data_IF_368971919294
#
_entry.id   IF_368971919294
#
_cell.length_a   1.000
_cell.length_b   1.000
_cell.length_c   1.000
_cell.angle_alpha   90.00
_cell.angle_beta   90.00
_cell.angle_gamma   90.00
#
_symmetry.space_group_name_H-M   'P 1'
#
loop_
_entity.id
_entity.type
_entity.pdbx_description
1 polymer ?
#
# COMPACT_ATOMS: atom_id res chain seq x y z
N UNK A 1 -12.01 -6.24 -23.46
CA UNK A 1 -12.64 -5.60 -22.30
C UNK A 1 -11.65 -5.56 -21.35
N UNK A 2 -10.28 -4.59 -21.75
CA UNK A 2 -9.28 -4.83 -20.69
C UNK A 2 -10.01 -4.48 -19.09
N UNK A 3 -9.79 -4.98 -18.00
CA UNK A 3 -10.31 -4.92 -16.99
C UNK A 3 -9.75 -4.70 -16.17
N UNK A 4 -8.95 -3.15 -16.21
CA UNK A 4 -8.08 -2.88 -15.58
C UNK A 4 -8.35 -2.78 -13.82
N UNK A 5 -7.85 -3.65 -13.57
CA UNK A 5 -8.05 -4.31 -11.94
C UNK A 5 -7.41 -2.98 -11.29
N UNK A 6 -8.39 -2.29 -10.50
CA UNK A 6 -7.92 -1.57 -9.40
C UNK A 6 -7.69 -1.18 -8.61
N UNK A 7 -6.82 -1.71 -7.07
CA UNK A 7 -6.89 -1.65 -5.94
C UNK A 7 -6.99 -0.59 -5.22
N UNK A 8 -7.94 -0.56 -4.37
CA UNK A 8 -8.83 0.48 -3.87
C UNK A 8 -7.63 0.39 -2.35
N UNK A 9 -7.19 1.56 -1.56
CA UNK A 9 -5.82 1.62 -0.53
C UNK A 9 -6.76 2.43 0.38
N UNK A 10 -7.75 1.99 1.23
CA UNK A 10 -7.82 3.00 2.20
C UNK A 10 -6.91 3.61 3.22
N UNK A 11 -6.95 4.59 3.96
CA UNK A 11 -6.42 5.02 4.98
C UNK A 11 -6.63 4.06 6.26
N UNK A 12 -5.53 3.74 7.27
CA UNK A 12 -5.71 3.61 8.52
C UNK A 12 -5.13 4.09 9.64
N UNK A 13 -4.11 4.42 9.22
CA UNK A 13 -3.51 4.65 9.82
C UNK A 13 -1.73 5.11 9.73
N UNK A 14 -1.36 5.78 11.01
CA UNK A 14 0.48 5.64 10.31
C UNK A 14 1.18 4.37 11.21
N UNK A 15 2.46 3.90 10.95
CA UNK A 15 3.30 2.31 11.93
C UNK A 15 3.82 3.56 12.64
N UNK A 16 5.02 3.07 13.17
CA UNK A 16 5.77 3.82 14.96
C UNK A 16 6.68 4.34 13.75
N UNK A 17 6.67 4.25 12.67
CA UNK A 17 8.33 4.88 11.93
C UNK A 17 7.77 5.87 11.37
N UNK A 18 5.86 6.72 11.41
CA UNK A 18 5.28 7.88 10.24
C UNK A 18 5.06 7.65 9.03
N UNK A 19 4.96 6.53 8.43
CA UNK A 19 4.89 5.46 8.03
C UNK A 19 3.65 5.46 7.21
N UNK A 20 2.93 6.38 6.61
CA UNK A 20 0.84 5.97 5.79
C UNK A 20 0.79 4.07 5.85
N UNK A 21 -0.13 3.33 6.35
CA UNK A 21 -0.34 2.16 6.51
C UNK A 21 -1.79 2.24 5.81
N UNK A 22 -2.01 1.50 4.35
CA UNK A 22 -3.50 1.00 4.00
C UNK A 22 -3.95 -0.03 3.91
N UNK A 23 -4.82 -0.39 4.24
CA UNK A 23 -6.20 -1.50 3.96
C UNK A 23 -6.64 -1.62 2.72
N UNK A 24 -6.57 -2.61 2.13
CA UNK A 24 -7.05 -3.14 0.69
C UNK A 24 -8.13 -3.44 0.69
N UNK A 25 -9.28 -4.05 -0.57
CA UNK A 25 -10.63 -4.62 -0.29
C UNK A 25 -10.75 -5.71 0.02
N UNK A 26 -9.21 -6.56 -0.06
CA UNK A 26 -9.54 -8.26 0.52
C UNK A 26 -8.66 -8.22 2.14
N UNK A 27 -8.49 -6.92 2.75
CA UNK A 27 -7.83 -6.99 3.86
C UNK A 27 -6.82 -7.15 4.11
N UNK A 28 -5.76 -7.16 3.41
CA UNK A 28 -4.64 -7.08 3.58
C UNK A 28 -4.26 -5.76 3.82
N UNK A 29 -2.71 -4.76 4.18
CA UNK A 29 -2.48 -3.82 4.81
C UNK A 29 -1.21 -3.91 4.07
N UNK A 30 -0.96 -2.58 3.65
CA UNK A 30 0.36 -1.90 2.70
C UNK A 30 0.45 -1.17 3.35
N UNK A 31 1.96 -0.38 3.29
CA UNK A 31 2.80 0.41 4.20
C UNK A 31 3.40 1.02 2.72
N UNK A 32 3.34 2.06 2.94
CA UNK A 32 4.03 2.82 1.74
C UNK A 32 5.35 3.11 2.32
N UNK A 33 6.24 2.45 1.91
CA UNK A 33 8.22 2.47 2.56
C UNK A 33 8.81 3.72 2.35
N UNK A 34 8.21 4.40 1.09
CA UNK A 34 8.56 5.48 0.42
C UNK A 34 7.67 6.76 0.07
N UNK A 35 7.02 7.12 1.04
CA UNK A 35 6.00 8.28 1.36
C UNK A 35 6.26 9.41 0.69
N UNK A 36 7.63 9.72 0.01
CA UNK A 36 8.07 11.28 -0.15
C UNK A 36 6.78 11.77 -1.42
N UNK A 37 6.89 12.78 -0.87
CA UNK A 37 6.27 13.97 -2.26
C UNK A 37 6.85 13.63 -3.86
N UNK A 38 5.76 13.28 -4.45
CA UNK A 38 6.70 13.28 -6.14
C UNK A 38 7.80 12.01 -6.66
N UNK A 39 7.35 11.26 -5.18
CA UNK A 39 7.87 10.12 -5.71
C UNK A 39 6.75 9.00 -6.17
N UNK A 40 7.01 7.69 -6.70
CA UNK A 40 6.32 6.78 -6.88
C UNK A 40 5.93 5.89 -5.52
N UNK A 41 4.63 5.60 -5.10
CA UNK A 41 4.68 4.92 -4.33
C UNK A 41 5.15 3.47 -3.87
N UNK A 42 5.74 3.45 -2.60
CA UNK A 42 6.76 1.87 -2.65
C UNK A 42 5.69 1.03 -1.49
N UNK A 43 4.90 0.65 -2.01
CA UNK A 43 3.72 -0.36 -1.10
C UNK A 43 4.46 -1.54 -1.15
N UNK A 44 4.43 -2.26 0.40
CA UNK A 44 4.90 -3.13 0.63
C UNK A 44 3.61 -4.03 1.69
N UNK A 45 3.74 -5.05 1.60
CA UNK A 45 2.71 -6.23 2.97
C UNK A 45 3.20 -5.86 4.18
N UNK A 46 2.07 -5.72 5.03
CA UNK A 46 3.10 -6.04 6.21
C UNK A 46 3.16 -7.16 7.30
N UNK A 47 4.04 -7.53 7.72
CA UNK A 47 4.43 -8.37 8.21
C UNK A 47 3.13 -9.14 9.89
N UNK A 48 2.73 -10.17 9.88
CA UNK A 48 1.34 -10.85 10.21
C UNK A 48 0.17 -9.79 9.89
N UNK A 49 0.09 -9.15 8.68
CA UNK A 49 -1.08 -8.05 8.63
C UNK A 49 -1.42 -6.82 9.42
N UNK A 50 -0.49 -6.89 10.48
CA UNK A 50 -0.10 -5.53 11.56
C UNK A 50 0.07 -4.31 10.99
N UNK A 51 -0.34 -3.08 11.89
CA UNK A 51 -0.62 -2.18 12.14
C UNK A 51 1.63 -1.83 12.22
N UNK A 52 2.03 -2.36 12.75
CA UNK A 52 3.10 -1.91 13.71
C UNK A 52 4.19 -3.29 13.02
N UNK A 53 3.80 -4.09 12.35
CA UNK A 53 4.01 -5.25 11.43
C UNK A 53 5.56 -4.74 10.74
N UNK A 54 6.71 -5.30 10.43
CA UNK A 54 7.88 -4.95 9.49
C UNK A 54 7.44 -4.87 7.96
N UNK A 55 8.01 -4.27 7.26
CA UNK A 55 7.50 -4.18 5.87
C UNK A 55 8.19 -5.53 5.05
N UNK A 56 7.64 -6.35 5.12
CA UNK A 56 7.74 -7.47 4.07
C UNK A 56 7.96 -7.57 2.83
N UNK A 57 6.75 -8.28 2.07
CA UNK A 57 6.95 -8.18 0.85
C UNK A 57 6.48 -7.45 -0.27
N UNK A 58 7.61 -6.22 -1.01
CA UNK A 58 7.28 -5.19 -1.78
C UNK A 58 5.98 -5.60 -2.86
N UNK A 59 5.00 -4.99 -3.31
CA UNK A 59 4.19 -5.39 -3.93
C UNK A 59 4.82 -5.03 -5.87
N UNK A 60 5.88 -4.97 -6.23
CA UNK A 60 6.61 -5.53 -7.50
C UNK A 60 6.74 -6.99 -7.09
N UNK A 61 6.96 -7.50 -6.47
CA UNK A 61 6.94 -8.53 -6.16
C UNK A 61 5.87 -9.65 -6.37
N UNK A 62 4.74 -9.19 -6.45
CA UNK A 62 3.45 -10.20 -6.36
C UNK A 62 2.72 -9.84 -7.36
N UNK A 63 3.24 -11.44 -8.29
CA UNK A 63 2.67 -11.03 -9.74
C UNK A 63 1.11 -11.08 -9.70
N UNK A 64 0.16 -11.69 -8.76
CA UNK A 64 -0.86 -11.04 -8.27
C UNK A 64 -1.56 -9.71 -8.37
N UNK A 65 -0.81 -8.56 -8.36
CA UNK A 65 -0.45 -7.17 -8.43
C UNK A 65 0.20 -6.68 -9.59
N UNK A 66 1.08 -7.55 -10.88
CA UNK A 66 1.48 -6.99 -11.80
C UNK A 66 0.54 -6.25 -12.88
N UNK A 67 0.78 -5.02 -12.98
CA UNK A 67 0.00 -4.36 -13.67
C UNK A 67 -1.81 -3.70 -13.32
N UNK A 68 -1.62 -3.76 -12.02
CA UNK A 68 -2.29 -3.26 -10.93
C UNK A 68 -2.80 -1.65 -11.12
N UNK A 69 -3.78 -0.82 -11.08
CA UNK A 69 -3.56 0.75 -11.07
C UNK A 69 -4.06 0.31 -9.32
N UNK A 70 -3.36 1.34 -8.97
CA UNK A 70 -3.18 1.29 -7.10
C UNK A 70 -4.36 2.89 -7.12
N UNK A 71 -5.19 2.94 -6.49
CA UNK A 71 -6.09 4.20 -5.93
C UNK A 71 -6.16 4.23 -4.32
N UNK A 72 -5.87 5.59 -4.04
CA UNK A 72 -5.77 5.49 -2.59
C UNK A 72 -7.03 6.57 -2.03
N UNK A 73 -7.55 6.00 -0.92
CA UNK A 73 -8.60 6.94 -0.61
C UNK A 73 -8.29 7.43 0.98
N UNK A 74 -8.60 8.77 1.37
CA UNK A 74 -9.18 9.56 -0.05
C UNK A 74 -8.04 10.21 -1.07
N UNK A 75 -6.97 10.17 0.18
CA UNK A 75 -5.61 10.55 -0.95
C UNK A 75 -4.08 9.86 -0.24
N UNK A 76 -3.21 9.66 -1.41
CA UNK A 76 -1.99 9.12 -0.83
C UNK A 76 -1.61 10.34 0.11
N UNK A 77 -1.20 9.39 1.44
CA UNK A 77 -0.71 10.46 2.40
C UNK A 77 0.94 10.67 2.56
N UNK A 78 1.68 11.40 2.30
CA UNK A 78 3.14 12.07 1.71
C UNK A 78 3.74 12.81 2.84
N UNK A 79 5.00 13.01 3.04
CA UNK A 79 5.40 13.94 3.72
C UNK A 79 6.78 14.13 2.48
#
# INVERSE_FOLDING_TARGET
MCDSKVLHLKFVGMDSWDRPVYKDDSGTLWKDVDPRAGMKPNLCTSANNELDGEPDTGMKYLEKYRGVTVAFEPERIVW
#
